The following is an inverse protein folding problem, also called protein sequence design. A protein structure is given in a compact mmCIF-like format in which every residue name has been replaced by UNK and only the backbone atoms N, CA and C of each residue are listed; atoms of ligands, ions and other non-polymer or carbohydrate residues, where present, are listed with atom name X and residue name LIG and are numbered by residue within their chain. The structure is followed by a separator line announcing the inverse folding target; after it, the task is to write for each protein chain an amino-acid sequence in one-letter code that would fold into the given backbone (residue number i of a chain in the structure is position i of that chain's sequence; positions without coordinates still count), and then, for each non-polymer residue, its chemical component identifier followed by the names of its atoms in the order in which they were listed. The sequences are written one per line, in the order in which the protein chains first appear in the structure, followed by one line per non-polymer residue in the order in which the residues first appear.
data_IF_079618228877
#
_entry.id   IF_079618228877
#
_cell.length_a   1.000
_cell.length_b   1.000
_cell.length_c   1.000
_cell.angle_alpha   90.00
_cell.angle_beta   90.00
_cell.angle_gamma   90.00
#
_symmetry.space_group_name_H-M   'P 1'
#
loop_
_entity.id
_entity.type
_entity.pdbx_description
1 polymer ?
#
# COMPACT_ATOMS: atom_id res chain seq x y z
N UNK A 1 -17.14 -10.59 26.33
CA UNK A 1 -16.45 -9.67 25.30
C UNK A 1 -16.24 -9.69 23.72
N UNK A 2 -16.81 -9.30 23.13
CA UNK A 2 -16.52 -9.64 21.89
C UNK A 2 -15.54 -8.77 21.33
N UNK A 3 -14.10 -9.75 20.65
CA UNK A 3 -12.98 -8.61 20.15
C UNK A 3 -13.65 -8.18 18.59
N UNK A 4 -13.31 -7.82 18.11
CA UNK A 4 -13.31 -6.95 16.97
C UNK A 4 -12.35 -7.01 16.32
N UNK A 5 -12.46 -7.61 15.52
CA UNK A 5 -11.13 -7.87 14.46
C UNK A 5 -11.72 -7.17 12.66
N UNK A 6 -10.45 -6.07 12.51
CA UNK A 6 -10.56 -5.68 11.62
C UNK A 6 -9.71 -5.89 10.63
N UNK A 7 -10.27 -5.59 9.13
CA UNK A 7 -9.45 -6.09 8.39
C UNK A 7 -7.93 -5.55 8.20
N UNK A 8 -6.73 -6.41 7.63
CA UNK A 8 -5.48 -5.82 7.79
C UNK A 8 -5.37 -6.21 6.28
N UNK A 9 -4.77 -4.51 6.05
CA UNK A 9 -4.36 -4.31 4.65
C UNK A 9 -2.75 -3.95 4.74
N UNK A 10 -2.41 -4.70 3.18
CA UNK A 10 -1.04 -4.14 2.88
C UNK A 10 -0.87 -2.94 2.50
N UNK A 11 0.09 -1.99 2.68
CA UNK A 11 0.22 -1.10 1.69
C UNK A 11 1.91 -0.59 1.13
N UNK A 12 2.01 -0.98 0.11
CA UNK A 12 3.28 -1.06 -0.38
C UNK A 12 3.32 -0.08 -0.66
N UNK A 13 4.68 0.89 -0.42
CA UNK A 13 5.24 2.00 -0.48
C UNK A 13 6.28 2.53 -1.41
N UNK A 14 6.14 2.98 -2.23
CA UNK A 14 7.37 3.05 -3.04
C UNK A 14 8.51 4.20 -2.66
N UNK A 15 9.17 4.37 -2.25
CA UNK A 15 10.40 5.45 -2.02
C UNK A 15 11.45 5.21 -2.10
N UNK A 16 11.79 6.51 -3.00
CA UNK A 16 12.66 6.63 -3.98
C UNK A 16 13.73 6.62 -3.35
N UNK A 17 14.55 6.45 -2.15
CA UNK A 17 15.21 6.04 -1.36
C UNK A 17 16.09 4.56 -1.29
N UNK A 18 14.62 3.70 -2.00
CA UNK A 18 15.08 2.17 -1.58
C UNK A 18 14.69 1.81 -3.11
N UNK A 19 15.29 0.09 -3.05
CA UNK A 19 15.36 -0.17 -4.34
C UNK A 19 14.14 -1.02 -4.66
N UNK A 20 13.00 -1.50 -3.52
CA UNK A 20 12.05 -2.43 -3.37
C UNK A 20 10.79 -1.64 -2.47
N UNK A 21 9.84 -1.51 -3.18
CA UNK A 21 8.76 -0.92 -1.76
C UNK A 21 8.90 -1.69 -0.81
N UNK A 22 8.39 -0.69 0.17
CA UNK A 22 8.37 -1.08 1.54
C UNK A 22 7.32 -1.52 2.14
N UNK A 23 6.36 -2.77 2.72
CA UNK A 23 5.55 -3.40 3.11
C UNK A 23 4.95 -2.76 4.24
N UNK A 24 3.93 -1.95 4.55
CA UNK A 24 3.19 -1.92 5.81
C UNK A 24 1.99 -2.26 6.18
N UNK A 25 1.76 -3.20 7.24
CA UNK A 25 0.74 -3.88 7.43
C UNK A 25 -0.14 -2.87 8.42
N UNK A 26 -1.54 -2.82 8.33
CA UNK A 26 -2.51 -1.70 8.43
C UNK A 26 -3.84 -2.61 9.00
N UNK A 27 -4.35 -1.93 9.89
CA UNK A 27 -5.60 -2.49 10.48
C UNK A 27 -6.78 -1.32 9.97
N UNK A 28 -7.55 -1.79 9.51
CA UNK A 28 -8.92 -0.55 9.14
C UNK A 28 -9.79 -1.13 9.02
N UNK A 29 -11.09 -0.33 9.07
CA UNK A 29 -12.81 -1.15 9.12
C UNK A 29 -13.06 -1.54 7.65
N UNK A 30 -12.45 -0.60 6.74
CA UNK A 30 -12.99 -1.20 5.14
C UNK A 30 -12.24 -0.37 4.41
N UNK A 31 -12.44 -0.38 3.32
CA UNK A 31 -10.94 -0.15 1.96
C UNK A 31 -11.00 1.28 2.17
N UNK A 32 -11.80 2.00 3.05
CA UNK A 32 -11.63 3.56 2.46
C UNK A 32 -10.69 4.05 3.55
N UNK A 33 -11.39 3.71 4.71
CA UNK A 33 -10.33 4.27 5.80
C UNK A 33 -8.80 3.45 5.48
N UNK A 34 -8.70 2.67 4.83
CA UNK A 34 -6.95 1.76 4.39
C UNK A 34 -6.55 2.62 3.67
N UNK A 35 -7.54 3.07 2.55
CA UNK A 35 -7.05 4.21 1.65
C UNK A 35 -6.55 5.69 2.16
N UNK A 36 -7.19 6.21 3.02
CA UNK A 36 -6.80 7.21 3.70
C UNK A 36 -5.44 7.21 4.83
N UNK A 37 -5.24 5.75 5.13
CA UNK A 37 -3.87 5.82 6.05
C UNK A 37 -2.76 5.79 4.79
N UNK A 38 -3.17 5.11 3.55
CA UNK A 38 -2.22 4.94 2.71
C UNK A 38 -1.53 6.09 1.95
N UNK A 39 -3.01 6.59 1.69
CA UNK A 39 -2.48 8.38 1.07
C UNK A 39 -1.45 9.44 2.09
N UNK A 40 -2.12 9.17 4.09
CA UNK A 40 -1.51 9.72 4.02
C UNK A 40 0.02 9.18 4.71
N UNK A 41 0.48 8.06 4.45
CA UNK A 41 1.57 7.74 4.65
C UNK A 41 2.51 7.71 3.25
N UNK A 42 1.60 8.71 1.92
CA UNK A 42 2.10 8.62 0.58
C UNK A 42 2.82 10.05 1.03
N UNK A 43 1.96 11.01 1.64
CA UNK A 43 2.33 12.36 1.82
C UNK A 43 3.06 12.51 2.84
N UNK A 44 3.58 11.73 3.70
CA UNK A 44 4.32 11.88 4.56
C UNK A 44 6.17 12.41 4.31
N UNK A 45 6.16 12.04 3.23
CA UNK A 45 7.77 12.41 2.99
C UNK A 45 7.79 12.44 1.30
N UNK A 46 8.80 13.64 0.64
CA UNK A 46 8.52 13.91 -0.54
C UNK A 46 9.68 12.67 -1.55
N UNK A 47 9.84 11.77 -0.35
CA UNK A 47 10.53 11.03 -1.31
C UNK A 47 9.51 9.51 -1.88
N UNK A 48 8.20 9.78 -1.40
CA UNK A 48 7.37 8.76 -1.47
C UNK A 48 6.48 9.11 -2.65
N UNK A 49 6.50 7.94 -3.40
CA UNK A 49 6.31 8.13 -5.47
C UNK A 49 5.00 7.75 -5.77
N UNK A 50 4.98 6.69 -4.40
CA UNK A 50 3.00 6.10 -5.11
C UNK A 50 3.12 4.75 -3.83
N UNK A 51 1.81 4.62 -3.94
CA UNK A 51 1.05 3.74 -2.67
C UNK A 51 0.24 2.63 -3.48
N UNK A 52 0.31 1.35 -3.20
CA UNK A 52 -0.47 0.63 -3.64
C UNK A 52 -1.03 -0.11 -2.21
N UNK A 53 -2.61 -0.53 -2.41
CA UNK A 53 -3.22 -1.11 -1.08
C UNK A 53 -3.66 -2.19 -1.60
N UNK A 54 -3.69 -3.28 -0.78
CA UNK A 54 -3.99 -4.57 -1.29
C UNK A 54 -4.40 -4.87 0.05
N UNK A 55 -5.54 -6.03 -0.21
CA UNK A 55 -6.05 -6.60 1.00
C UNK A 55 -6.11 -8.17 0.33
N UNK A 56 -5.20 -9.26 0.86
CA UNK A 56 -4.57 -10.58 0.65
C UNK A 56 -4.48 -11.22 -0.34
N UNK A 57 -3.06 -9.93 -0.87
CA UNK A 57 -2.21 -10.24 -1.91
C UNK A 57 -2.99 -9.81 -3.21
N UNK A 58 -4.28 -8.99 -3.07
CA UNK A 58 -4.90 -8.36 -4.74
C UNK A 58 -4.70 -6.74 -4.61
N UNK A 59 -4.76 -6.23 -5.62
CA UNK A 59 -4.65 -4.86 -5.31
C UNK A 59 -5.91 -4.47 -5.73
N UNK A 60 -6.40 -3.34 -4.56
CA UNK A 60 -7.79 -2.54 -4.49
C UNK A 60 -6.91 -1.25 -4.98
N UNK A 61 -6.30 -0.03 -4.76
CA UNK A 61 -5.89 0.89 -5.35
C UNK A 61 -4.31 1.12 -5.48
N UNK A 62 -4.31 2.23 -6.53
CA UNK A 62 -2.85 2.74 -6.41
C UNK A 62 -2.98 3.71 -6.54
N UNK A 63 -2.08 4.62 -6.16
CA UNK A 63 -1.79 6.16 -5.55
C UNK A 63 -0.68 6.69 -6.03
N UNK A 64 -0.39 7.45 -6.72
CA UNK A 64 0.74 8.13 -6.73
C UNK A 64 1.52 7.97 -8.17
N UNK A 65 2.91 7.83 -8.49
CA UNK A 65 3.50 7.73 -9.76
C UNK A 65 4.11 6.19 -9.25
N UNK A 66 3.24 5.44 -9.80
CA UNK A 66 3.53 3.77 -10.09
C UNK A 66 3.45 3.60 -10.99
N UNK A 67 3.83 3.89 -12.27
CA UNK A 67 3.57 3.24 -13.38
C UNK A 67 4.97 2.79 -13.58
N UNK A 68 6.16 2.87 -12.93
CA UNK A 68 7.49 2.53 -13.28
C UNK A 68 7.63 0.94 -12.43
N UNK A 69 6.47 0.81 -11.96
CA UNK A 69 7.04 -0.67 -11.31
C UNK A 69 7.36 -1.59 -12.24
N UNK A 70 8.33 -2.11 -11.93
CA UNK A 70 8.56 -3.67 -12.59
C UNK A 70 8.12 -4.69 -12.14
N UNK A 71 7.32 -4.72 -10.98
CA UNK A 71 7.63 -5.61 -10.35
C UNK A 71 5.73 -6.20 -10.73
N UNK A 72 5.36 -6.05 -11.58
CA UNK A 72 3.95 -6.71 -12.16
C UNK A 72 4.53 -7.33 -12.64
N UNK A 73 6.00 -7.39 -13.64
CA UNK A 73 6.28 -8.42 -14.34
C UNK A 73 6.99 -9.16 -13.61
N UNK A 74 6.99 -9.25 -12.20
CA UNK A 74 7.87 -10.27 -11.26
C UNK A 74 7.05 -11.70 -11.16
N UNK A 75 6.03 -11.82 -11.97
CA UNK A 75 5.69 -12.75 -11.97
C UNK A 75 5.69 -13.96 -13.49
N UNK A 76 6.31 -13.03 -13.37
CA UNK A 76 6.27 -13.52 -14.17
C UNK A 76 6.56 -14.83 -13.97
N UNK A 77 6.26 -14.59 -14.08
CA UNK A 77 6.42 -15.07 -13.95
C UNK A 77 6.39 -16.01 -13.25
#
# INVERSE_FOLDING_TARGET
MSVQLRPTFEIYLDDSRYAVPTLHLVSANDVQAAQLIAKKMLDESVHHRGAELCHDGQLLVAMGTLAIRPRSRRYDN
#
